data_IF_331986988903
#
_entry.id   IF_331986988903
#
_cell.length_a   1.000
_cell.length_b   1.000
_cell.length_c   1.000
_cell.angle_alpha   90.00
_cell.angle_beta   90.00
_cell.angle_gamma   90.00
#
_symmetry.space_group_name_H-M   'P 1'
#
loop_
_entity.id
_entity.type
_entity.pdbx_description
1 polymer ?
#
# COMPACT_ATOMS: atom_id res chain seq x y z
N UNK A 1 12.76 7.70 8.22
CA UNK A 1 12.90 9.49 7.31
C UNK A 1 13.85 10.26 7.09
N UNK A 2 14.35 10.65 6.16
CA UNK A 2 15.33 11.58 5.92
C UNK A 2 16.36 11.97 6.56
N UNK A 3 17.83 12.65 6.75
CA UNK A 3 18.59 12.80 7.54
C UNK A 3 17.88 14.64 7.84
N UNK A 4 17.11 15.10 6.88
CA UNK A 4 16.17 16.57 7.28
C UNK A 4 14.65 16.04 7.80
N UNK A 5 14.26 14.96 8.22
CA UNK A 5 13.63 14.70 9.19
C UNK A 5 11.93 14.30 8.32
N UNK A 6 11.66 14.26 7.51
CA UNK A 6 10.90 14.79 6.16
C UNK A 6 10.43 12.97 5.71
N UNK A 7 9.15 12.98 5.35
CA UNK A 7 9.26 11.62 5.09
C UNK A 7 8.68 11.30 3.36
N UNK A 8 8.88 10.40 3.25
CA UNK A 8 8.72 10.49 1.30
C UNK A 8 8.43 9.12 1.05
N UNK A 9 7.67 9.11 0.21
CA UNK A 9 7.44 8.08 -0.48
C UNK A 9 8.38 7.78 -2.10
N UNK A 10 8.51 6.31 -2.46
CA UNK A 10 9.29 5.99 -3.35
C UNK A 10 8.75 5.63 -4.68
N UNK A 11 8.81 6.54 -5.72
CA UNK A 11 7.73 6.15 -7.05
C UNK A 11 6.41 5.33 -6.54
N UNK A 12 5.54 6.03 -5.87
CA UNK A 12 4.65 5.68 -5.39
C UNK A 12 3.65 5.41 -6.45
N UNK A 13 3.71 6.25 -7.58
CA UNK A 13 2.96 5.55 -9.05
C UNK A 13 3.00 5.20 -9.64
N UNK A 14 4.44 4.17 -9.75
CA UNK A 14 4.58 2.87 -10.11
C UNK A 14 3.49 1.87 -9.44
N UNK A 15 3.45 1.88 -7.98
CA UNK A 15 3.00 0.62 -7.54
C UNK A 15 1.28 0.92 -7.68
N UNK A 16 0.83 2.30 -7.76
CA UNK A 16 -0.21 2.38 -7.82
C UNK A 16 -0.67 1.89 -9.51
N UNK A 17 0.10 1.83 -10.83
CA UNK A 17 0.00 1.33 -11.85
C UNK A 17 0.05 -0.09 -11.70
N UNK A 18 0.90 -0.68 -11.07
CA UNK A 18 0.96 -2.14 -10.98
C UNK A 18 -0.11 -2.66 -10.47
N UNK A 19 -0.72 -2.20 -9.24
CA UNK A 19 -1.78 -2.76 -8.45
C UNK A 19 -2.96 -2.83 -9.72
N UNK A 20 -3.55 -1.24 -9.91
CA UNK A 20 -4.37 -1.00 -11.37
C UNK A 20 -4.37 -2.47 -12.26
N UNK A 21 -3.10 -2.82 -12.97
CA UNK A 21 -2.85 -4.05 -13.34
C UNK A 21 -3.31 -4.72 -12.92
N UNK A 22 -2.91 -5.36 -11.62
CA UNK A 22 -3.22 -6.43 -10.99
C UNK A 22 -4.75 -6.61 -10.53
N UNK A 23 -5.51 -5.63 -10.33
CA UNK A 23 -6.93 -5.59 -10.12
C UNK A 23 -7.83 -5.80 -11.31
N UNK A 24 -7.34 -5.33 -12.94
CA UNK A 24 -7.87 -6.04 -13.52
C UNK A 24 -7.90 -7.48 -14.22
N UNK A 25 -6.21 -7.76 -14.13
CA UNK A 25 -5.95 -9.64 -14.40
C UNK A 25 -6.85 -10.09 -13.35
N UNK A 26 -7.05 -9.87 -12.11
CA UNK A 26 -7.68 -10.73 -11.41
C UNK A 26 -9.11 -10.69 -10.92
N UNK A 27 -9.68 -9.74 -11.58
CA UNK A 27 -11.22 -9.37 -12.03
C UNK A 27 -11.71 -8.66 -10.94
N UNK A 28 -10.90 -8.01 -10.62
CA UNK A 28 -11.32 -7.24 -9.25
C UNK A 28 -11.49 -5.57 -9.58
N UNK A 29 -12.93 -5.10 -8.50
CA UNK A 29 -13.00 -3.77 -9.01
C UNK A 29 -12.18 -2.69 -9.57
N UNK A 30 -11.47 -2.06 -10.47
CA UNK A 30 -10.75 -1.16 -10.30
C UNK A 30 -11.01 0.43 -9.93
N UNK A 31 -10.05 1.21 -9.06
CA UNK A 31 -10.23 2.50 -8.50
C UNK A 31 -9.00 3.64 -9.21
N UNK A 32 -9.58 4.59 -8.84
CA UNK A 32 -8.80 5.71 -8.94
C UNK A 32 -7.51 5.60 -8.31
N UNK A 33 -6.50 5.27 -8.74
CA UNK A 33 -4.67 5.14 -8.46
C UNK A 33 -4.21 6.76 -7.79
N UNK A 34 -4.92 7.80 -8.20
CA UNK A 34 -4.50 8.74 -7.52
C UNK A 34 -5.21 8.95 -6.17
N UNK A 35 -6.46 8.79 -6.21
CA UNK A 35 -6.95 8.91 -5.46
C UNK A 35 -6.36 7.64 -3.36
N UNK A 36 -6.55 6.37 -4.01
CA UNK A 36 -5.64 5.73 -3.14
C UNK A 36 -4.19 6.21 -2.72
N UNK A 37 -4.02 6.23 -3.74
CA UNK A 37 -2.51 7.51 -2.81
C UNK A 37 -2.59 8.50 -1.95
N UNK A 38 -3.79 9.13 -1.89
CA UNK A 38 -3.95 10.09 -1.45
C UNK A 38 -4.22 9.52 0.16
N UNK A 39 -5.22 8.91 0.13
CA UNK A 39 -5.32 8.14 1.19
C UNK A 39 -4.41 7.61 1.72
N UNK A 40 -3.58 6.93 1.23
CA UNK A 40 -2.06 6.20 1.60
C UNK A 40 -1.35 7.26 2.27
N UNK A 41 -0.95 8.33 1.38
CA UNK A 41 -0.47 9.69 2.16
C UNK A 41 -1.39 9.82 3.18
N UNK A 42 -2.83 10.47 3.16
CA UNK A 42 -3.01 10.58 5.14
C UNK A 42 -2.85 9.78 5.89
N UNK A 43 -3.09 8.25 5.58
CA UNK A 43 -2.58 7.17 6.44
C UNK A 43 -1.02 7.46 7.26
N UNK A 44 -0.05 7.17 6.45
CA UNK A 44 0.98 7.74 6.66
C UNK A 44 1.44 8.99 7.44
N UNK A 45 0.69 9.73 7.08
CA UNK A 45 0.59 10.70 7.99
C UNK A 45 0.28 10.92 9.15
N UNK A 46 -1.30 10.19 9.75
CA UNK A 46 -1.79 9.65 10.98
C UNK A 46 -0.56 8.91 11.55
N UNK A 47 -0.19 7.91 10.76
CA UNK A 47 1.26 7.28 11.37
C UNK A 47 2.21 7.74 12.08
N UNK A 48 2.48 9.17 11.68
CA UNK A 48 4.28 9.40 10.98
C UNK A 48 4.90 9.03 12.24
N UNK A 49 4.53 8.61 12.98
CA UNK A 49 5.85 8.21 14.48
C UNK A 49 6.12 6.78 14.31
N UNK A 50 5.45 5.83 13.46
CA UNK A 50 5.51 5.02 13.23
C UNK A 50 7.44 4.62 12.12
N UNK A 51 7.53 5.67 11.48
CA UNK A 51 8.20 5.66 10.36
C UNK A 51 9.86 6.01 10.57
N UNK A 52 10.42 4.91 11.04
CA UNK A 52 11.46 5.19 12.12
C UNK A 52 12.53 6.27 11.78
N UNK A 53 13.16 6.48 12.86
CA UNK A 53 14.17 7.38 13.11
C UNK A 53 15.36 6.46 12.74
N UNK A 54 15.61 6.34 11.86
CA UNK A 54 16.75 5.89 11.29
C UNK A 54 16.87 6.04 9.62
N UNK A 55 18.33 5.89 9.20
CA UNK A 55 18.68 5.57 7.88
C UNK A 55 18.67 4.22 6.99
N UNK A 56 18.78 3.55 8.04
CA UNK A 56 18.81 2.08 7.50
C UNK A 56 17.41 1.15 7.97
N UNK A 57 16.45 1.76 7.91
CA UNK A 57 15.24 1.08 8.10
C UNK A 57 14.00 2.13 7.81
N UNK A 58 12.69 1.58 7.33
CA UNK A 58 11.85 2.21 6.15
C UNK A 58 10.22 1.66 7.34
N UNK A 59 9.58 2.62 6.74
CA UNK A 59 7.90 2.30 6.85
C UNK A 59 7.37 1.29 5.79
N UNK A 60 7.40 0.15 5.75
CA UNK A 60 6.48 -0.76 4.77
C UNK A 60 5.49 -0.61 4.61
N UNK A 61 4.61 -0.28 3.39
CA UNK A 61 2.88 -0.03 3.11
C UNK A 61 2.72 -1.13 2.45
N UNK A 62 1.61 -1.65 2.73
CA UNK A 62 0.54 -3.28 2.33
C UNK A 62 -0.48 -2.79 2.03
N UNK A 63 -0.38 -1.92 0.79
CA UNK A 63 -1.84 -1.85 0.00
C UNK A 63 -2.35 -3.52 -0.34
N UNK A 64 -3.39 -3.83 -0.24
CA UNK A 64 -4.04 -5.44 -0.73
C UNK A 64 -5.38 -4.71 -1.01
N UNK A 65 -6.19 -6.02 -1.96
CA UNK A 65 -7.41 -6.24 -2.57
C UNK A 65 -7.68 -7.31 -2.59
N UNK A 66 -8.95 -7.93 -2.08
CA UNK A 66 -9.42 -9.21 -2.04
C UNK A 66 -10.61 -9.29 -2.39
N UNK A 67 -11.41 -10.27 -2.97
CA UNK A 67 -12.86 -10.51 -3.40
C UNK A 67 -13.21 -11.29 -1.95
N UNK A 68 -14.37 -10.98 -1.31
CA UNK A 68 -14.55 -11.33 -0.53
C UNK A 68 -16.54 -11.74 -0.62
N UNK A 69 -16.40 -12.32 -1.89
CA UNK A 69 -18.01 -13.05 -2.05
C UNK A 69 -17.90 -14.53 -1.01
N UNK A 70 -19.60 -14.19 -0.85
CA UNK A 70 -19.88 -15.28 0.35
C UNK A 70 -20.45 -16.78 -0.19
N UNK A 71 -19.47 -16.85 -1.89
CA UNK A 71 -20.37 -18.06 -2.55
C UNK A 71 -18.78 -18.64 -2.63
N UNK A 72 -19.31 -20.05 -3.18
CA UNK A 72 -18.02 -21.15 -3.14
C UNK A 72 -18.08 -21.08 -4.91
N UNK A 73 -18.88 -20.40 -5.73
CA UNK A 73 -18.92 -20.39 -7.15
C UNK A 73 -17.23 -19.95 -7.77
N UNK A 74 -16.63 -20.45 -8.71
CA UNK A 74 -15.89 -19.84 -9.60
C UNK A 74 -16.26 -18.83 -10.56
N UNK A 75 -16.36 -17.20 -9.92
CA UNK A 75 -16.50 -16.52 -10.85
C UNK A 75 -15.77 -15.08 -10.36
N UNK A 76 -16.37 -14.20 -11.72
CA UNK A 76 -15.94 -12.45 -10.64
C UNK A 76 -16.78 -12.06 -9.36
N UNK A 77 -15.99 -12.20 -8.59
CA UNK A 77 -16.69 -11.13 -7.01
C UNK A 77 -17.34 -10.00 -7.25
N UNK A 78 -18.59 -10.23 -6.85
CA UNK A 78 -19.24 -9.04 -6.51
C UNK A 78 -19.20 -7.95 -5.26
N UNK A 79 -18.86 -8.36 -4.37
CA UNK A 79 -17.80 -8.01 -3.06
C UNK A 79 -16.55 -8.24 -3.01
N UNK A 80 -15.54 -6.76 -2.70
CA UNK A 80 -14.20 -6.75 -2.19
C UNK A 80 -13.91 -5.89 -1.25
N UNK A 81 -13.20 -5.94 -0.66
CA UNK A 81 -12.62 -5.19 0.19
C UNK A 81 -11.03 -4.61 -0.35
N UNK A 82 -10.75 -3.45 -0.48
CA UNK A 82 -9.51 -2.85 -0.51
C UNK A 82 -8.84 -2.33 1.28
N UNK A 83 -8.01 -2.78 1.51
CA UNK A 83 -7.36 -2.14 2.52
C UNK A 83 -5.66 -2.13 2.52
N UNK A 84 -5.37 -1.23 3.70
CA UNK A 84 -3.81 -0.89 3.67
C UNK A 84 -3.11 -1.11 5.02
N UNK A 85 -2.17 -1.93 4.90
CA UNK A 85 -1.37 -2.23 6.68
C UNK A 85 -0.02 -1.22 6.15
N UNK A 86 0.41 -0.73 7.29
CA UNK A 86 1.93 -0.79 7.74
C UNK A 86 2.43 -0.70 8.81
N UNK A 87 3.98 -1.27 8.76
CA UNK A 87 5.14 -1.69 9.34
C UNK A 87 6.64 -1.46 8.98
N UNK A 88 7.43 -1.25 10.82
CA UNK A 88 8.39 -0.26 10.04
C UNK A 88 9.23 -1.98 10.14
N UNK A 89 10.39 -1.30 9.37
CA UNK A 89 10.92 -2.74 8.75
C UNK A 89 12.87 -2.40 9.13
N UNK A 90 13.54 -3.06 9.65
CA UNK A 90 14.85 -3.06 9.87
C UNK A 90 15.38 -3.18 8.55
N UNK A 91 16.87 -3.08 8.54
CA UNK A 91 17.79 -3.19 7.60
C UNK A 91 17.72 -4.56 7.17
N UNK A 92 17.82 -5.07 5.60
CA UNK A 92 18.42 -6.36 5.40
C UNK A 92 20.02 -6.90 5.50
N UNK A 93 20.79 -6.13 5.11
CA UNK A 93 22.37 -5.99 5.26
C UNK A 93 23.17 -5.14 6.57
N UNK A 94 23.83 -5.83 7.22
CA UNK A 94 24.78 -5.30 8.01
C UNK A 94 25.26 -3.13 7.69
N UNK A 95 25.13 -2.46 8.90
CA UNK A 95 25.25 -1.49 8.89
C UNK A 95 26.92 -1.62 9.06
#
# INVERSE_FOLDING_TARGET
RGNDGKIRLFRPDLNMRRMLTSAERSVLPTFDGQELLECIKKLVHLDADWVPQSTSSTLYIRPTLIGTEPTLGVSAPNESLLFVVTGPVGPYFPT
#
